data_IF_041197113638
#
_entry.id   IF_041197113638
#
_cell.length_a   1.000
_cell.length_b   1.000
_cell.length_c   1.000
_cell.angle_alpha   90.00
_cell.angle_beta   90.00
_cell.angle_gamma   90.00
#
_symmetry.space_group_name_H-M   'P 1'
#
loop_
_entity.id
_entity.type
_entity.pdbx_description
1 polymer ?
#
# COMPACT_ATOMS: atom_id res chain seq x y z
N UNK A 1 -15.91 -15.45 -8.82
CA UNK A 1 -14.82 -15.97 -7.77
C UNK A 1 -13.35 -14.97 -8.83
N UNK A 2 -13.04 -14.69 -9.63
CA UNK A 2 -12.06 -14.18 -10.58
C UNK A 2 -11.95 -12.59 -9.68
N UNK A 3 -12.82 -12.36 -9.95
CA UNK A 3 -12.86 -10.82 -9.46
C UNK A 3 -12.62 -10.63 -7.89
N UNK A 4 -13.24 -11.15 -7.26
CA UNK A 4 -12.96 -11.27 -5.43
C UNK A 4 -11.07 -11.56 -4.88
N UNK A 5 -10.63 -12.29 -5.62
CA UNK A 5 -9.08 -13.03 -5.74
C UNK A 5 -8.36 -11.61 -6.64
N UNK A 6 -8.96 -11.56 -7.53
CA UNK A 6 -8.11 -10.22 -8.02
C UNK A 6 -8.16 -8.63 -7.15
N UNK A 7 -9.24 -8.42 -6.69
CA UNK A 7 -9.35 -7.04 -6.53
C UNK A 7 -9.15 -6.85 -4.49
N UNK A 8 -9.75 -8.10 -4.25
CA UNK A 8 -9.31 -8.37 -2.64
C UNK A 8 -7.76 -8.87 -2.45
N UNK A 9 -7.88 -10.07 -2.64
CA UNK A 9 -6.63 -10.81 -2.60
C UNK A 9 -4.77 -10.04 -3.03
N UNK A 10 -5.41 -9.97 -4.28
CA UNK A 10 -4.28 -9.43 -4.93
C UNK A 10 -3.84 -8.13 -5.18
N UNK A 11 -4.64 -7.25 -5.17
CA UNK A 11 -4.65 -5.72 -4.90
C UNK A 11 -4.19 -5.14 -3.31
N UNK A 12 -5.44 -5.11 -2.46
CA UNK A 12 -5.55 -4.99 -1.15
C UNK A 12 -4.81 -5.36 0.01
N UNK A 13 -5.39 -6.80 -0.17
CA UNK A 13 -4.52 -7.33 1.31
C UNK A 13 -3.47 -8.32 1.20
N UNK A 14 -2.88 -7.76 -0.88
CA UNK A 14 -1.52 -7.85 -0.87
C UNK A 14 -0.38 -7.41 -0.40
N UNK A 15 -1.09 -5.69 -0.25
CA UNK A 15 -0.10 -4.48 0.35
C UNK A 15 0.38 -5.14 1.97
N UNK A 16 -0.32 -5.38 2.65
CA UNK A 16 -0.18 -6.14 4.22
C UNK A 16 0.43 -7.50 4.12
N UNK A 17 0.15 -7.98 3.26
CA UNK A 17 0.30 -9.88 3.49
C UNK A 17 2.35 -9.36 2.79
N UNK A 18 2.38 -8.95 2.42
CA UNK A 18 3.59 -8.49 1.63
C UNK A 18 4.95 -7.82 2.76
N UNK A 19 4.34 -7.04 3.50
CA UNK A 19 5.11 -5.70 3.92
C UNK A 19 5.08 -6.39 5.48
N UNK A 20 4.03 -6.69 6.10
CA UNK A 20 4.10 -6.59 7.62
C UNK A 20 4.76 -8.19 8.28
N UNK A 21 4.96 -8.88 7.63
CA UNK A 21 6.34 -9.91 8.04
C UNK A 21 7.42 -9.51 7.86
N UNK A 22 7.93 -8.39 7.31
CA UNK A 22 9.00 -7.78 7.63
C UNK A 22 9.13 -6.46 8.79
N UNK A 23 8.00 -5.81 8.94
CA UNK A 23 7.73 -4.79 10.33
C UNK A 23 7.48 -5.99 11.31
N UNK A 24 7.13 -6.89 11.52
CA UNK A 24 7.13 -7.83 12.59
C UNK A 24 8.10 -8.56 13.14
N UNK A 25 9.06 -9.04 12.09
CA UNK A 25 10.14 -9.95 12.07
C UNK A 25 11.51 -9.01 12.46
N UNK A 26 11.32 -8.03 11.83
CA UNK A 26 13.10 -7.40 11.91
C UNK A 26 12.72 -6.06 12.74
N UNK A 27 11.87 -4.97 13.60
CA UNK A 27 11.26 -3.94 13.69
C UNK A 27 10.88 -3.71 14.48
N UNK A 28 10.07 -5.69 15.08
CA UNK A 28 9.90 -5.33 16.53
C UNK A 28 7.77 -5.05 16.27
N UNK A 29 7.54 -4.79 15.09
CA UNK A 29 6.12 -4.45 14.60
C UNK A 29 5.91 -2.74 14.98
N UNK A 30 6.80 -2.18 14.53
CA UNK A 30 7.15 -0.57 15.32
C UNK A 30 7.19 -0.18 13.60
N UNK A 31 6.51 0.59 12.90
CA UNK A 31 6.92 1.06 11.83
C UNK A 31 7.50 2.75 11.56
N UNK A 32 8.36 3.11 10.15
CA UNK A 32 9.36 3.81 10.75
C UNK A 32 8.35 5.08 11.17
N UNK A 33 9.28 6.27 11.88
CA UNK A 33 8.55 7.20 11.82
C UNK A 33 8.30 8.64 11.20
N UNK A 34 9.07 8.04 9.68
CA UNK A 34 8.48 9.57 8.74
C UNK A 34 7.80 8.26 7.44
N UNK A 35 7.21 9.14 6.74
CA UNK A 35 6.81 8.78 5.45
C UNK A 35 7.83 8.21 4.58
N UNK A 36 8.39 7.34 3.95
CA UNK A 36 9.37 7.28 2.56
C UNK A 36 8.80 8.16 1.43
N UNK A 37 7.78 8.20 1.18
CA UNK A 37 6.90 9.28 0.04
C UNK A 37 5.96 9.85 0.65
N UNK A 38 5.97 11.14 0.97
CA UNK A 38 4.53 11.69 1.52
C UNK A 38 3.64 12.11 0.23
N UNK A 39 4.47 12.79 -0.77
CA UNK A 39 3.67 13.13 -2.25
C UNK A 39 3.13 11.94 -2.53
N UNK A 40 3.62 10.88 -2.35
CA UNK A 40 2.88 9.65 -2.86
C UNK A 40 1.63 9.46 -1.64
N UNK A 41 1.70 9.67 -0.82
CA UNK A 41 0.92 9.63 0.23
C UNK A 41 -0.28 10.47 0.46
N UNK A 42 -0.22 11.83 -0.12
CA UNK A 42 -0.87 12.90 -0.31
C UNK A 42 -1.70 12.52 -1.40
N UNK A 43 -1.47 11.75 -2.36
CA UNK A 43 -1.83 11.37 -3.60
C UNK A 43 -3.23 10.40 -3.09
N UNK A 44 -3.06 9.50 -2.27
CA UNK A 44 -4.22 8.22 -1.71
C UNK A 44 -4.88 9.57 -0.67
N UNK A 45 -4.53 10.37 -0.55
CA UNK A 45 -5.75 10.99 1.07
C UNK A 45 -6.44 12.23 0.21
N UNK A 46 -5.79 12.76 -1.02
CA UNK A 46 -6.42 13.77 -1.45
C UNK A 46 -7.58 13.35 -2.34
N UNK A 47 -7.98 11.40 -2.25
CA UNK A 47 -8.64 11.22 -3.39
C UNK A 47 -10.33 10.53 -2.67
N UNK A 48 -9.58 10.96 -1.18
CA UNK A 48 -11.14 10.90 -0.21
C UNK A 48 -12.24 11.50 -0.11
N UNK A 49 -12.00 12.76 -0.94
CA UNK A 49 -13.08 13.67 -0.92
C UNK A 49 -14.28 13.11 -2.97
N UNK A 50 -13.31 12.80 -3.72
CA UNK A 50 -13.97 12.38 -4.32
C UNK A 50 -14.85 10.75 -4.14
N UNK A 51 -14.17 9.43 -3.39
CA UNK A 51 -14.41 8.44 -3.00
C UNK A 51 -15.73 9.14 -2.49
N UNK A 52 -15.47 9.84 -1.06
CA UNK A 52 -16.90 10.24 -0.41
C UNK A 52 -17.52 10.73 -1.22
N UNK A 53 -17.76 11.45 -2.19
CA UNK A 53 -18.79 11.73 -3.31
C UNK A 53 -19.64 11.31 -3.32
N UNK A 54 -18.50 9.89 -4.37
CA UNK A 54 -18.83 8.63 -5.08
C UNK A 54 -20.02 7.51 -4.39
N UNK A 55 -20.05 8.08 -2.90
CA UNK A 55 -20.60 6.83 -1.95
C UNK A 55 -21.69 7.81 -1.73
N UNK A 56 -21.93 8.85 -0.99
CA UNK A 56 -22.95 9.66 -1.31
C UNK A 56 -24.09 9.67 -2.25
N UNK A 57 -23.91 9.75 -3.34
CA UNK A 57 -24.06 10.30 -4.65
C UNK A 57 -24.67 8.21 -4.97
N UNK A 58 -24.63 7.19 -4.19
CA UNK A 58 -24.88 5.99 -4.75
C UNK A 58 -23.84 5.44 -5.91
N UNK A 59 -23.28 6.32 -6.11
CA UNK A 59 -22.14 5.62 -7.08
C UNK A 59 -20.95 4.66 -6.77
N UNK A 60 -21.49 3.46 -6.16
CA UNK A 60 -20.80 3.10 -5.30
C UNK A 60 -19.29 2.29 -6.37
N UNK A 61 -20.01 1.61 -7.54
CA UNK A 61 -19.15 0.84 -8.81
C UNK A 61 -17.73 2.05 -9.15
N UNK A 62 -18.27 3.33 -8.88
CA UNK A 62 -17.13 4.22 -9.14
C UNK A 62 -16.09 4.19 -8.20
N UNK A 63 -16.50 4.41 -6.95
CA UNK A 63 -16.02 4.63 -5.55
C UNK A 63 -15.02 3.29 -5.51
N UNK A 64 -15.40 1.97 -5.87
CA UNK A 64 -14.02 1.14 -5.81
C UNK A 64 -13.73 1.02 -6.40
N UNK A 65 -14.20 1.80 -8.13
CA UNK A 65 -13.19 1.50 -9.37
C UNK A 65 -11.36 2.58 -9.11
N UNK A 66 -11.94 3.98 -8.04
CA UNK A 66 -11.07 4.28 -7.38
C UNK A 66 -10.10 3.66 -6.31
N UNK A 67 -10.70 3.50 -5.51
CA UNK A 67 -10.27 2.53 -4.75
C UNK A 67 -9.37 1.47 -5.38
N UNK A 68 -9.64 0.44 -6.03
CA UNK A 68 -9.02 -0.58 -6.79
C UNK A 68 -7.63 0.31 -7.21
N UNK A 69 -7.84 1.13 -8.20
CA UNK A 69 -6.94 2.17 -9.19
C UNK A 69 -5.81 2.78 -8.40
N UNK A 70 -5.98 2.95 -6.82
CA UNK A 70 -5.25 3.18 -5.89
C UNK A 70 -4.46 2.10 -5.46
N UNK A 71 -5.33 1.34 -5.16
CA UNK A 71 -4.19 -0.51 -4.75
C UNK A 71 -3.01 -0.48 -6.21
N UNK A 72 -3.75 -0.21 -6.87
CA UNK A 72 -3.16 -0.30 -8.19
C UNK A 72 -1.13 0.23 -8.18
N UNK A 73 -1.31 1.55 -7.50
CA UNK A 73 -0.62 2.49 -7.41
C UNK A 73 0.20 1.98 -6.28
N UNK A 74 -0.16 1.89 -4.92
CA UNK A 74 0.22 1.08 -4.24
C UNK A 74 1.32 0.06 -4.40
N UNK A 75 0.55 -0.74 -5.00
CA UNK A 75 1.85 -2.40 -5.28
C UNK A 75 1.91 -2.39 -6.43
N UNK A 76 2.58 -1.04 -7.28
CA UNK A 76 3.50 -0.69 -8.28
C UNK A 76 4.83 -0.17 -7.34
N UNK A 77 4.09 0.91 -6.40
CA UNK A 77 5.45 1.66 -5.64
C UNK A 77 5.94 0.06 -5.03
N UNK A 78 5.62 -0.69 -4.47
CA UNK A 78 5.91 -1.71 -3.64
C UNK A 78 6.82 -2.57 -4.07
N UNK A 79 6.45 -3.29 -5.16
CA UNK A 79 7.16 -3.51 -6.77
C UNK A 79 8.31 -2.56 -6.84
N UNK A 80 8.36 -1.34 -6.96
CA UNK A 80 9.73 -0.66 -7.60
C UNK A 80 10.34 -0.23 -6.81
N UNK A 81 10.22 -0.51 -5.23
CA UNK A 81 11.03 -0.34 -4.37
C UNK A 81 11.77 -1.74 -3.88
N UNK A 82 11.02 -3.02 -4.34
CA UNK A 82 10.92 -4.18 -4.06
C UNK A 82 11.91 -4.71 -2.61
N UNK A 83 11.35 -4.75 -2.04
CA UNK A 83 11.23 -5.20 -0.09
C UNK A 83 12.24 -6.20 -0.29
N UNK A 84 11.89 -7.45 -0.85
CA UNK A 84 12.45 -8.85 -0.98
C UNK A 84 13.68 -8.40 -1.65
N UNK A 85 14.31 -7.60 -2.29
CA UNK A 85 15.81 -7.29 -2.69
C UNK A 85 16.26 -6.66 -1.28
N UNK A 86 16.04 -5.70 -0.82
CA UNK A 86 16.35 -4.51 -0.05
C UNK A 86 16.68 -5.33 1.44
N UNK A 87 15.76 -6.65 1.62
CA UNK A 87 15.76 -7.35 3.21
C UNK A 87 17.21 -8.12 2.79
N UNK A 88 17.79 -8.29 1.17
CA UNK A 88 18.99 -9.15 1.45
C UNK A 88 20.25 -8.80 1.69
N UNK A 89 19.66 -7.20 1.80
CA UNK A 89 20.79 -6.32 1.84
C UNK A 89 21.31 -5.80 3.36
N UNK A 90 22.79 -6.30 3.90
CA UNK A 90 22.97 -6.01 5.21
C UNK A 90 22.85 -4.61 6.10
N UNK A 91 22.92 -3.69 4.79
CA UNK A 91 22.88 -2.58 5.56
C UNK A 91 22.01 -1.37 5.03
N UNK A 92 20.72 -2.38 5.16
CA UNK A 92 19.60 -1.20 4.06
C UNK A 92 18.75 -1.49 5.46
N UNK A 93 18.30 -1.84 6.25
CA UNK A 93 17.31 -1.87 7.57
C UNK A 93 16.03 -0.79 7.75
N UNK A 94 17.01 0.06 7.45
CA UNK A 94 15.86 1.28 7.57
C UNK A 94 15.20 2.19 6.34
N UNK A 95 15.79 2.05 5.51
CA UNK A 95 15.36 1.49 3.97
C UNK A 95 13.82 0.60 4.12
N UNK A 96 14.59 -0.82 4.18
CA UNK A 96 13.58 -1.70 4.37
C UNK A 96 12.16 -1.44 5.30
N UNK A 97 12.19 -0.95 6.34
CA UNK A 97 11.37 -0.46 7.31
C UNK A 97 10.44 0.83 6.78
N UNK A 98 11.35 1.86 6.07
CA UNK A 98 10.53 2.83 5.76
C UNK A 98 9.56 2.38 4.22
N UNK A 99 10.06 1.58 3.17
CA UNK A 99 9.39 1.08 2.34
C UNK A 99 8.30 0.08 3.03
N UNK A 100 8.07 -1.03 3.94
CA UNK A 100 7.00 -1.70 4.78
C UNK A 100 6.44 -0.82 5.61
N UNK A 101 6.37 0.48 5.42
CA UNK A 101 5.44 1.45 6.12
C UNK A 101 4.68 2.21 5.47
N UNK A 102 4.86 2.65 4.59
CA UNK A 102 4.29 3.05 3.49
C UNK A 102 2.96 2.39 2.56
N UNK A 103 3.12 1.44 2.77
CA UNK A 103 2.49 0.21 2.06
C UNK A 103 1.11 -0.80 2.95
#
# INVERSE_FOLDING_TARGET
>A
MQRVNADIVNKVVNLASRNAGFISKRFAGVLAAELADPALYKTFTDAAESIGEAWDSREFGKAIREIMALADVANRYVDEQAPWVVAKQEVRDADLQAICTMA
#
